data_IF_941242115050
#
_entry.id   IF_941242115050
#
_cell.length_a   1.000
_cell.length_b   1.000
_cell.length_c   1.000
_cell.angle_alpha   90.00
_cell.angle_beta   90.00
_cell.angle_gamma   90.00
#
_symmetry.space_group_name_H-M   'P 1'
#
loop_
_entity.id
_entity.type
_entity.pdbx_description
1 polymer ?
#
# COMPACT_ATOMS: atom_id res chain seq x y z
N UNK A 1 26.75 -16.70 18.40
CA UNK A 1 25.43 -17.06 17.52
C UNK A 1 24.32 -16.76 19.02
N UNK A 2 24.13 -15.50 19.54
CA UNK A 2 22.65 -15.20 20.20
C UNK A 2 21.94 -14.51 19.31
N UNK A 3 22.59 -13.27 18.83
CA UNK A 3 21.74 -12.44 18.81
C UNK A 3 21.35 -12.96 16.75
N UNK A 4 21.74 -13.87 16.69
CA UNK A 4 21.40 -14.55 15.32
C UNK A 4 19.75 -15.25 15.81
N UNK A 5 19.76 -15.96 16.65
CA UNK A 5 18.34 -16.34 16.83
C UNK A 5 17.26 -15.30 17.96
N UNK A 6 17.99 -14.55 18.76
CA UNK A 6 17.58 -13.24 19.39
C UNK A 6 16.94 -12.88 17.79
N UNK A 7 17.40 -12.35 16.76
CA UNK A 7 16.70 -11.72 15.64
C UNK A 7 15.38 -13.04 15.25
N UNK A 8 15.61 -14.12 14.93
CA UNK A 8 14.65 -15.08 14.76
C UNK A 8 13.23 -14.84 15.92
N UNK A 9 13.70 -14.82 16.61
CA UNK A 9 12.73 -14.51 17.68
C UNK A 9 12.18 -13.03 17.98
N UNK A 10 12.78 -12.16 17.35
CA UNK A 10 11.91 -10.92 17.18
C UNK A 10 11.18 -10.26 15.64
N UNK A 11 10.94 -11.65 15.40
CA UNK A 11 10.59 -11.99 13.79
C UNK A 11 11.12 -11.02 12.32
N UNK A 12 12.97 -10.65 12.78
CA UNK A 12 13.52 -9.49 11.89
C UNK A 12 13.96 -10.79 10.83
N UNK A 13 14.66 -10.21 9.72
CA UNK A 13 15.12 -11.28 8.58
C UNK A 13 16.75 -11.07 8.78
N UNK A 14 17.09 -12.82 8.87
CA UNK A 14 18.42 -13.12 9.13
C UNK A 14 18.72 -13.42 7.63
N UNK A 15 19.60 -13.76 7.33
CA UNK A 15 20.64 -13.76 6.33
C UNK A 15 22.27 -13.96 6.89
N UNK A 16 22.35 -15.50 5.97
CA UNK A 16 23.59 -15.95 6.45
C UNK A 16 24.37 -16.55 4.58
N UNK A 17 25.81 -16.79 4.90
CA UNK A 17 26.55 -16.90 3.85
C UNK A 17 26.41 -18.87 4.01
N UNK A 18 26.26 -19.44 2.55
CA UNK A 18 25.95 -20.82 2.82
C UNK A 18 27.41 -20.96 3.04
N UNK A 19 27.75 -22.11 3.26
CA UNK A 19 29.66 -22.20 3.44
C UNK A 19 30.02 -24.30 3.56
N UNK A 20 30.77 -24.63 3.10
CA UNK A 20 31.21 -25.98 3.11
C UNK A 20 30.55 -26.85 4.35
N UNK A 21 30.32 -27.92 4.18
CA UNK A 21 29.71 -28.84 5.50
C UNK A 21 31.20 -29.04 6.90
N UNK A 22 32.19 -28.87 5.74
CA UNK A 22 33.22 -29.72 6.62
C UNK A 22 34.42 -28.63 7.60
N UNK A 23 33.92 -27.16 7.47
CA UNK A 23 34.44 -26.19 7.73
C UNK A 23 33.51 -25.77 8.67
N UNK A 24 34.93 -26.20 10.24
CA UNK A 24 34.36 -25.59 11.67
C UNK A 24 33.78 -24.53 11.39
N UNK A 25 33.97 -23.42 10.62
CA UNK A 25 33.51 -21.83 10.60
C UNK A 25 31.66 -21.62 9.91
N UNK A 26 31.43 -22.67 8.93
CA UNK A 26 30.80 -22.94 8.37
C UNK A 26 29.58 -23.39 9.43
N UNK A 27 29.96 -24.30 10.29
CA UNK A 27 28.79 -25.08 11.25
C UNK A 27 27.45 -23.91 11.91
N UNK A 28 27.91 -22.44 11.86
CA UNK A 28 27.15 -21.80 12.59
C UNK A 28 26.27 -20.97 11.32
N UNK A 29 26.89 -20.79 10.51
CA UNK A 29 26.13 -20.08 9.01
C UNK A 29 24.80 -21.23 8.44
N UNK A 30 25.40 -22.52 8.24
CA UNK A 30 24.67 -23.34 8.07
C UNK A 30 23.43 -24.07 8.84
N UNK A 31 23.68 -24.02 10.27
CA UNK A 31 22.45 -23.81 11.03
C UNK A 31 21.60 -22.72 10.80
N UNK A 32 21.74 -21.58 10.84
CA UNK A 32 20.91 -20.44 10.88
C UNK A 32 20.02 -20.65 9.05
N UNK A 33 20.87 -21.24 8.58
CA UNK A 33 19.99 -21.58 7.14
C UNK A 33 19.21 -22.39 7.48
N UNK A 34 19.43 -23.86 7.97
CA UNK A 34 18.36 -24.35 8.58
C UNK A 34 17.47 -23.84 9.32
N UNK A 35 17.44 -22.96 9.87
CA UNK A 35 16.72 -22.43 11.23
C UNK A 35 15.67 -21.44 10.05
N UNK A 36 15.69 -21.26 8.82
CA UNK A 36 14.91 -20.30 8.08
C UNK A 36 15.92 -19.35 7.85
N UNK A 37 17.18 -19.31 8.63
CA UNK A 37 17.62 -17.63 7.42
C UNK A 37 18.15 -17.98 5.99
N UNK A 38 18.07 -16.55 5.49
CA UNK A 38 17.44 -16.34 3.85
C UNK A 38 19.27 -16.82 3.46
N UNK A 39 19.17 -17.86 2.71
CA UNK A 39 20.88 -17.58 1.96
C UNK A 39 21.22 -16.49 0.56
N UNK A 40 22.55 -15.95 1.48
CA UNK A 40 23.07 -14.92 0.13
C UNK A 40 24.56 -15.16 -0.27
N UNK A 41 24.64 -14.86 -1.22
CA UNK A 41 26.05 -14.89 -1.87
C UNK A 41 26.62 -13.94 -1.79
N UNK A 42 25.89 -12.84 -2.28
CA UNK A 42 26.70 -10.84 -2.25
C UNK A 42 25.97 -10.22 -0.98
N UNK A 43 26.78 -9.12 -1.29
CA UNK A 43 25.91 -7.89 -0.10
C UNK A 43 24.72 -7.35 -0.97
N UNK A 44 24.80 -7.46 -2.54
CA UNK A 44 23.78 -6.95 -2.97
C UNK A 44 22.07 -7.48 -3.09
N UNK A 45 22.35 -8.83 -3.19
CA UNK A 45 21.47 -9.57 -2.68
C UNK A 45 20.48 -9.40 -1.03
N UNK A 46 21.33 -8.71 -0.23
CA UNK A 46 21.01 -8.37 1.20
C UNK A 46 20.52 -7.18 0.52
N UNK A 47 20.70 -6.21 0.05
CA UNK A 47 20.49 -4.96 -0.19
C UNK A 47 18.94 -4.87 -1.14
N UNK A 48 18.51 -5.94 -2.08
CA UNK A 48 17.76 -5.86 -3.07
C UNK A 48 16.46 -6.79 -2.14
N UNK A 49 17.03 -7.28 -1.36
CA UNK A 49 15.57 -7.58 -0.07
C UNK A 49 15.52 -6.68 1.05
N UNK A 50 16.35 -5.87 1.33
CA UNK A 50 15.90 -4.71 2.02
C UNK A 50 15.41 -3.39 1.84
N UNK A 51 16.05 -2.87 0.40
CA UNK A 51 15.41 -1.83 -0.69
C UNK A 51 14.31 -1.77 -0.28
N UNK A 52 12.92 -2.89 -0.68
CA UNK A 52 11.61 -2.84 -0.79
C UNK A 52 11.07 -2.15 0.39
N UNK A 53 11.89 -2.68 1.74
CA UNK A 53 11.32 -2.47 3.15
C UNK A 53 11.53 -0.97 3.41
N UNK A 54 12.80 -0.59 3.18
CA UNK A 54 13.48 0.40 3.62
C UNK A 54 13.17 1.93 2.92
N UNK A 55 13.50 2.25 1.64
CA UNK A 55 13.18 3.16 0.61
C UNK A 55 12.04 2.93 -0.27
N UNK A 56 10.91 1.68 -0.20
CA UNK A 56 9.97 1.97 -0.62
C UNK A 56 8.74 2.87 0.93
N UNK A 57 8.56 3.73 0.52
CA UNK A 57 7.40 4.47 1.33
C UNK A 57 6.21 3.42 0.42
N UNK A 58 5.58 2.69 1.19
CA UNK A 58 4.39 1.77 0.70
C UNK A 58 4.24 2.16 -0.77
N UNK A 59 4.59 1.78 -2.14
CA UNK A 59 3.99 2.36 -3.32
C UNK A 59 2.56 1.42 -2.82
N UNK A 60 1.48 2.72 -2.65
CA UNK A 60 0.26 2.70 -2.43
C UNK A 60 -0.38 2.10 -3.98
N UNK A 61 -0.07 0.83 -4.28
CA UNK A 61 -1.21 0.49 -5.66
C UNK A 61 -2.02 0.73 -4.82
N UNK A 62 -2.69 1.71 -5.11
CA UNK A 62 -4.13 1.73 -5.14
C UNK A 62 -4.11 1.09 -6.73
N UNK A 63 -4.61 -0.13 -6.00
CA UNK A 63 -5.15 -0.68 -7.31
C UNK A 63 -6.07 -0.07 -7.82
N UNK A 64 -5.63 0.98 -9.08
CA UNK A 64 -7.16 0.89 -9.81
C UNK A 64 -8.26 0.19 -9.53
N UNK A 65 -8.87 0.25 -8.74
CA UNK A 65 -10.17 -0.01 -8.42
C UNK A 65 -10.95 0.13 -9.52
N UNK A 66 -11.05 -0.54 -10.66
CA UNK A 66 -11.77 -0.63 -11.63
C UNK A 66 -13.03 -0.50 -10.90
N UNK A 67 -13.71 0.95 -10.51
CA UNK A 67 -15.01 1.55 -9.87
C UNK A 67 -15.72 1.32 -11.26
N UNK A 68 -17.08 0.23 -11.74
CA UNK A 68 -17.62 -0.29 -12.12
C UNK A 68 -18.69 1.39 -11.83
N UNK A 69 -18.15 2.88 -12.25
CA UNK A 69 -18.82 3.86 -12.34
C UNK A 69 -20.02 3.85 -13.16
N UNK A 70 -21.40 4.30 -12.87
CA UNK A 70 -22.58 4.42 -13.30
C UNK A 70 -22.13 5.75 -14.10
N UNK A 71 -22.61 6.09 -15.26
CA UNK A 71 -23.04 7.07 -15.90
C UNK A 71 -22.81 8.58 -15.57
N UNK A 72 -24.04 8.33 -14.15
CA UNK A 72 -23.96 9.29 -13.29
C UNK A 72 -22.78 9.44 -12.55
N UNK A 73 -22.08 8.75 -11.74
CA UNK A 73 -20.91 8.64 -10.70
C UNK A 73 -19.84 9.51 -11.92
N UNK A 74 -19.53 8.97 -13.11
CA UNK A 74 -18.60 9.28 -14.08
C UNK A 74 -18.72 10.81 -14.13
N UNK A 75 -20.13 11.28 -14.33
CA UNK A 75 -19.97 12.66 -14.54
C UNK A 75 -19.82 13.47 -13.44
N UNK A 76 -19.97 12.77 -12.23
CA UNK A 76 -19.82 13.91 -10.85
C UNK A 76 -18.44 13.42 -11.02
N UNK A 77 -17.62 12.23 -11.19
CA UNK A 77 -16.03 12.87 -11.22
C UNK A 77 -15.35 13.20 -12.23
N UNK A 78 -16.14 13.44 -13.56
CA UNK A 78 -15.52 15.08 -13.93
C UNK A 78 -15.24 16.07 -14.31
N UNK A 79 -16.86 16.37 -12.87
CA UNK A 79 -16.93 17.27 -12.17
C UNK A 79 -16.09 17.89 -10.61
N UNK A 80 -15.46 16.94 -10.36
CA UNK A 80 -14.85 16.98 -8.97
C UNK A 80 -13.36 16.79 -9.34
N UNK A 81 -12.96 17.87 -9.71
CA UNK A 81 -11.36 17.85 -9.46
C UNK A 81 -10.69 17.55 -8.30
N UNK A 82 -9.68 18.38 -8.01
CA UNK A 82 -8.03 18.18 -6.99
C UNK A 82 -8.77 20.17 -6.20
N UNK A 83 -10.01 20.37 -6.62
CA UNK A 83 -10.34 21.39 -5.91
C UNK A 83 -11.63 21.06 -4.86
N UNK A 84 -11.86 21.25 -3.70
CA UNK A 84 -13.01 21.36 -3.07
C UNK A 84 -14.26 21.75 -3.25
N UNK A 85 -15.20 21.20 -3.89
CA UNK A 85 -16.54 22.06 -4.86
C UNK A 85 -17.65 21.65 -3.49
N UNK A 86 -18.51 22.50 -3.56
CA UNK A 86 -19.51 22.54 -2.46
C UNK A 86 -20.76 21.87 -3.12
N UNK A 87 -21.50 20.94 -2.18
CA UNK A 87 -22.52 20.36 -3.12
C UNK A 87 -23.73 20.65 -3.74
N UNK A 88 -23.92 22.06 -3.59
CA UNK A 88 -24.84 23.07 -4.25
C UNK A 88 -24.28 23.18 -5.52
N UNK A 89 -23.03 24.00 -5.32
CA UNK A 89 -22.83 23.65 -7.23
C UNK A 89 -22.35 22.64 -7.95
N UNK A 90 -22.18 21.25 -7.08
CA UNK A 90 -22.45 20.51 -8.16
C UNK A 90 -23.63 19.93 -7.98
N UNK A 91 -25.08 20.13 -7.32
CA UNK A 91 -26.26 20.31 -8.00
C UNK A 91 -26.52 21.16 -8.72
N UNK A 92 -26.31 21.90 -9.04
CA UNK A 92 -26.89 22.96 -10.03
C UNK A 92 -26.04 22.98 -11.56
N UNK A 93 -24.99 22.18 -11.22
CA UNK A 93 -24.06 21.46 -12.39
C UNK A 93 -24.66 20.53 -13.28
N UNK A 94 -24.85 19.46 -12.45
CA UNK A 94 -25.43 18.14 -12.93
C UNK A 94 -27.40 18.30 -12.88
N UNK A 95 -27.44 19.48 -12.68
CA UNK A 95 -29.51 19.79 -12.97
C UNK A 95 -29.75 18.62 -11.93
N UNK A 96 -29.14 18.27 -11.05
CA UNK A 96 -30.00 16.70 -10.06
C UNK A 96 -30.15 17.18 -8.69
N UNK A 97 -31.31 16.79 -8.39
CA UNK A 97 -31.97 16.68 -6.97
C UNK A 97 -30.95 16.48 -5.78
N UNK A 98 -30.54 17.30 -4.93
CA UNK A 98 -29.54 17.50 -3.93
C UNK A 98 -29.75 15.77 -3.08
N UNK A 99 -30.80 14.77 -3.08
CA UNK A 99 -30.77 13.71 -1.78
C UNK A 99 -30.33 12.66 -2.94
N UNK A 100 -30.52 13.19 -4.08
CA UNK A 100 -30.08 11.57 -5.28
C UNK A 100 -28.59 11.84 -5.56
N UNK A 101 -28.11 13.18 -5.21
CA UNK A 101 -26.29 13.39 -5.72
C UNK A 101 -26.12 12.94 -4.20
N UNK A 102 -26.55 13.57 -3.44
CA UNK A 102 -25.82 12.93 -2.22
C UNK A 102 -25.65 10.95 -1.75
N UNK A 103 -26.66 10.62 -2.92
CA UNK A 103 -26.47 9.00 -2.72
C UNK A 103 -25.39 8.28 -3.33
N UNK A 104 -25.27 8.98 -4.60
CA UNK A 104 -24.04 8.80 -5.20
C UNK A 104 -22.75 9.33 -4.82
N UNK A 105 -22.72 10.35 -3.93
CA UNK A 105 -21.69 10.52 -3.40
C UNK A 105 -21.35 9.69 -2.41
N UNK A 106 -21.97 9.46 -1.71
CA UNK A 106 -22.05 8.24 -0.56
C UNK A 106 -21.56 7.07 -1.34
N UNK A 107 -21.77 6.38 -2.23
CA UNK A 107 -21.20 5.23 -2.56
C UNK A 107 -19.90 5.56 -3.45
N UNK A 108 -19.66 6.78 -3.74
CA UNK A 108 -18.44 7.35 -4.54
C UNK A 108 -17.64 7.15 -2.97
N UNK A 109 -17.93 7.69 -1.90
CA UNK A 109 -16.99 7.17 -1.05
C UNK A 109 -16.70 6.39 -0.10
N UNK A 110 -17.47 5.03 0.06
CA UNK A 110 -17.05 3.92 0.63
C UNK A 110 -16.60 3.15 -0.58
N UNK A 111 -16.74 3.67 -2.08
CA UNK A 111 -15.61 3.04 -2.85
C UNK A 111 -13.93 3.82 -2.82
N UNK A 112 -13.88 4.72 -1.93
CA UNK A 112 -12.77 5.48 -1.99
C UNK A 112 -12.24 6.64 -3.23
N UNK A 113 -13.45 7.13 -3.72
CA UNK A 113 -12.97 7.44 -5.43
C UNK A 113 -13.12 9.10 -4.26
N UNK A 114 -13.86 9.36 -3.98
CA UNK A 114 -14.58 11.15 -3.44
C UNK A 114 -14.20 10.87 -2.19
N UNK A 115 -13.52 12.26 -1.38
CA UNK A 115 -13.44 12.40 -0.08
C UNK A 115 -14.22 13.70 0.34
N UNK A 116 -15.29 13.34 1.45
CA UNK A 116 -15.67 14.44 2.48
C UNK A 116 -14.47 15.78 3.07
N UNK A 117 -14.72 16.87 2.34
CA UNK A 117 -13.89 17.67 3.63
C UNK A 117 -14.71 18.71 4.20
N UNK A 118 -14.75 19.27 5.11
CA UNK A 118 -15.38 19.79 6.37
C UNK A 118 -16.58 20.64 5.61
N UNK A 119 -17.42 21.06 6.32
CA UNK A 119 -17.98 21.96 5.54
C UNK A 119 -19.03 21.51 4.33
N UNK A 120 -19.69 20.27 4.11
CA UNK A 120 -20.05 19.86 3.49
C UNK A 120 -19.59 19.47 1.64
N UNK A 121 -18.32 20.27 1.88
CA UNK A 121 -17.47 20.24 0.42
C UNK A 121 -16.58 18.72 0.22
N UNK A 122 -16.32 18.19 -1.18
CA UNK A 122 -16.21 17.14 -1.22
C UNK A 122 -14.72 17.53 -3.03
N UNK A 123 -14.11 16.49 -2.51
CA UNK A 123 -12.64 16.38 -3.00
C UNK A 123 -12.24 15.02 -3.97
N UNK A 124 -11.72 14.80 -4.99
CA UNK A 124 -11.64 13.66 -5.41
C UNK A 124 -10.13 12.99 -4.19
N UNK A 125 -10.09 11.66 -4.42
CA UNK A 125 -9.30 11.28 -3.54
C UNK A 125 -8.22 10.61 -4.22
#
# INVERSE_FOLDING_TARGET
MLTALDAVDQNRDVFAIPGRVVDKQSVGTNRLIRNGAVPVATGEEIIQAINPKLFNPLQRVQKKLSVELSEAEQKIMENLGSDPVHIDQLANQMEMEITSLLQQLLSLELKNAVQQVGGKQFVRA
#
